data_IF_982679375090
#
_entry.id   IF_982679375090
#
_cell.length_a   1.000
_cell.length_b   1.000
_cell.length_c   1.000
_cell.angle_alpha   90.00
_cell.angle_beta   90.00
_cell.angle_gamma   90.00
#
_symmetry.space_group_name_H-M   'P 1'
#
loop_
_entity.id
_entity.type
_entity.pdbx_description
1 polymer ?
#
# COMPACT_ATOMS: atom_id res chain seq x y z
N UNK A 1 -8.68 -27.74 6.37
CA UNK A 1 -8.27 -26.50 6.53
C UNK A 1 -7.15 -26.26 7.85
N UNK A 2 -5.93 -26.16 7.87
CA UNK A 2 -5.68 -25.39 9.41
C UNK A 2 -5.83 -24.05 9.78
N UNK A 3 -6.87 -24.16 10.82
CA UNK A 3 -7.14 -22.72 11.17
C UNK A 3 -5.98 -21.73 11.86
N UNK A 4 -4.92 -21.44 10.64
CA UNK A 4 -4.15 -20.49 10.98
C UNK A 4 -4.75 -19.07 10.69
N UNK A 5 -5.98 -18.86 9.82
CA UNK A 5 -6.67 -17.78 9.66
C UNK A 5 -7.10 -17.33 10.88
N UNK A 6 -7.94 -18.08 11.65
CA UNK A 6 -8.78 -17.72 12.83
C UNK A 6 -7.81 -17.42 14.04
N UNK A 7 -6.53 -18.18 14.32
CA UNK A 7 -5.75 -17.92 15.23
C UNK A 7 -5.07 -16.43 14.53
N UNK A 8 -4.81 -16.25 14.03
CA UNK A 8 -4.63 -14.95 13.37
C UNK A 8 -4.75 -13.78 13.76
N UNK A 9 -6.63 -13.76 13.09
CA UNK A 9 -7.98 -13.12 13.15
C UNK A 9 -7.89 -12.90 14.89
N UNK A 10 -7.63 -13.84 16.04
CA UNK A 10 -8.12 -13.75 17.39
C UNK A 10 -7.11 -13.31 17.44
N UNK A 11 -5.49 -13.09 17.06
CA UNK A 11 -4.53 -12.95 17.90
C UNK A 11 -4.47 -10.98 17.32
N UNK A 12 -4.96 -10.86 16.47
CA UNK A 12 -5.31 -9.40 15.86
C UNK A 12 -6.27 -8.52 16.74
N UNK A 13 -7.09 -9.36 16.85
CA UNK A 13 -8.60 -8.71 17.54
C UNK A 13 -8.06 -8.31 18.81
N UNK A 14 -6.99 -9.98 19.57
CA UNK A 14 -6.92 -9.23 21.03
C UNK A 14 -5.84 -8.20 20.90
N UNK A 15 -5.42 -7.53 20.30
CA UNK A 15 -4.90 -6.40 20.52
C UNK A 15 -5.35 -5.41 20.86
N UNK A 16 -4.47 -4.34 22.07
CA UNK A 16 -5.44 -3.17 22.33
C UNK A 16 -5.57 -2.45 21.62
N UNK A 17 -4.63 -1.96 20.52
CA UNK A 17 -5.22 -0.79 19.27
C UNK A 17 -4.60 -1.53 18.07
N UNK A 18 -5.86 -1.89 17.14
CA UNK A 18 -5.71 -2.58 15.85
C UNK A 18 -4.72 -1.90 14.74
N UNK A 19 -3.81 -1.35 15.24
CA UNK A 19 -3.29 -0.46 13.89
C UNK A 19 -2.29 -1.56 13.08
N UNK A 20 -2.15 -1.05 12.08
CA UNK A 20 -1.22 -1.54 10.89
C UNK A 20 -0.09 -1.97 11.48
N UNK A 21 0.73 -0.95 12.06
CA UNK A 21 2.21 -1.67 12.93
C UNK A 21 2.08 -2.48 14.04
N UNK A 22 0.73 -2.62 14.51
CA UNK A 22 0.18 -3.28 16.05
C UNK A 22 0.11 -4.84 15.29
N UNK A 23 -0.33 -5.03 14.12
CA UNK A 23 -0.40 -6.31 13.47
C UNK A 23 0.84 -6.81 13.00
N UNK A 24 1.23 -5.92 12.11
CA UNK A 24 2.63 -6.31 11.58
C UNK A 24 3.60 -6.97 12.88
N UNK A 25 3.23 -6.50 13.82
CA UNK A 25 4.29 -7.37 15.15
C UNK A 25 3.64 -8.69 15.56
N UNK A 26 2.42 -8.75 15.61
CA UNK A 26 1.69 -9.89 15.65
C UNK A 26 2.22 -11.21 14.32
N UNK A 27 1.94 -10.73 13.24
CA UNK A 27 2.49 -11.56 12.13
C UNK A 27 4.08 -12.05 12.50
N UNK A 28 4.59 -11.17 12.78
CA UNK A 28 6.16 -11.57 12.96
C UNK A 28 6.80 -12.10 14.08
N UNK A 29 6.06 -12.33 14.90
CA UNK A 29 5.60 -13.15 16.32
C UNK A 29 5.19 -14.55 15.83
N UNK A 30 3.69 -14.46 15.05
CA UNK A 30 3.52 -15.81 14.76
C UNK A 30 4.42 -16.57 13.93
N UNK A 31 4.98 -15.82 13.17
CA UNK A 31 6.23 -16.72 12.22
C UNK A 31 7.63 -17.32 13.07
N UNK A 32 8.13 -16.56 14.03
CA UNK A 32 8.77 -17.16 14.98
C UNK A 32 8.52 -17.96 15.91
N UNK A 33 7.18 -18.04 16.18
CA UNK A 33 6.17 -19.49 16.85
C UNK A 33 5.89 -20.56 16.01
N UNK A 34 5.79 -20.37 14.89
CA UNK A 34 6.12 -21.68 13.88
C UNK A 34 7.04 -22.15 13.74
N UNK A 35 7.96 -21.48 13.49
CA UNK A 35 9.48 -21.73 13.43
C UNK A 35 10.15 -22.50 14.63
N UNK A 36 10.08 -22.09 15.58
CA UNK A 36 10.31 -22.88 17.05
C UNK A 36 9.58 -24.12 17.24
N UNK A 37 8.68 -23.79 17.03
CA UNK A 37 7.45 -24.87 17.07
C UNK A 37 7.54 -25.86 16.24
N UNK A 38 8.27 -25.85 14.73
CA UNK A 38 9.13 -26.92 14.14
C UNK A 38 10.43 -27.73 14.22
N UNK A 39 11.09 -26.45 15.13
CA UNK A 39 12.58 -27.18 15.24
C UNK A 39 12.26 -27.98 16.91
N UNK A 40 11.37 -28.06 17.53
CA UNK A 40 11.02 -28.77 18.72
C UNK A 40 10.59 -29.64 18.36
N UNK A 41 10.34 -30.60 17.18
CA UNK A 41 10.06 -31.50 16.73
C UNK A 41 11.03 -32.42 17.05
N UNK A 42 10.91 -33.79 16.92
CA UNK A 42 12.09 -34.34 16.94
C UNK A 42 11.65 -35.99 16.15
N UNK A 43 12.44 -36.59 15.29
CA UNK A 43 12.94 -35.70 14.06
C UNK A 43 12.57 -34.49 13.46
N UNK A 44 13.40 -33.39 13.35
CA UNK A 44 12.66 -32.37 12.92
C UNK A 44 12.66 -32.29 10.79
N UNK A 45 11.34 -31.81 11.02
CA UNK A 45 10.55 -32.15 9.46
C UNK A 45 11.57 -31.20 8.69
N UNK A 46 11.64 -31.97 7.71
CA UNK A 46 12.00 -31.03 6.49
C UNK A 46 11.74 -29.65 5.91
N UNK A 47 12.91 -29.10 5.32
CA UNK A 47 13.01 -27.86 4.58
C UNK A 47 11.68 -27.44 4.17
N UNK A 48 11.56 -28.18 2.97
CA UNK A 48 9.95 -28.11 2.14
C UNK A 48 8.85 -28.31 3.11
N UNK A 49 8.93 -28.65 4.02
CA UNK A 49 7.71 -29.12 5.11
C UNK A 49 7.45 -27.64 5.75
N UNK A 50 8.53 -27.07 6.19
CA UNK A 50 8.85 -25.64 6.96
C UNK A 50 8.62 -24.56 6.05
N UNK A 51 9.14 -24.22 4.73
CA UNK A 51 8.86 -23.81 3.95
C UNK A 51 7.20 -23.76 3.19
N UNK A 52 6.53 -24.87 3.11
CA UNK A 52 5.24 -25.21 3.06
C UNK A 52 4.48 -24.75 4.25
N UNK A 53 4.85 -24.40 5.99
CA UNK A 53 3.93 -24.01 6.55
C UNK A 53 4.13 -22.71 6.80
N UNK A 54 5.00 -22.21 6.49
CA UNK A 54 5.39 -20.62 7.02
C UNK A 54 4.42 -20.23 5.47
N UNK A 55 5.14 -20.34 4.03
CA UNK A 55 3.73 -19.89 2.93
C UNK A 55 2.09 -19.82 3.39
N UNK A 56 1.87 -21.32 4.25
CA UNK A 56 0.31 -20.83 4.79
C UNK A 56 0.21 -19.96 5.56
N UNK A 57 1.59 -19.63 6.32
CA UNK A 57 0.89 -19.06 7.71
C UNK A 57 0.93 -17.50 6.89
N UNK A 58 1.50 -17.24 5.80
CA UNK A 58 1.75 -16.19 4.81
C UNK A 58 0.18 -15.50 4.04
N UNK A 59 -0.04 -16.51 3.89
CA UNK A 59 -1.70 -16.40 3.14
C UNK A 59 -2.42 -16.48 4.11
N UNK A 60 -2.49 -16.80 5.17
CA UNK A 60 -3.58 -16.27 6.13
C UNK A 60 -3.50 -15.18 6.60
N UNK A 61 -2.28 -14.32 7.19
CA UNK A 61 -2.14 -13.29 7.23
C UNK A 61 -2.73 -12.19 6.14
N UNK A 62 -2.04 -12.67 4.64
CA UNK A 62 -3.03 -11.96 3.57
C UNK A 62 -4.30 -11.88 3.41
N UNK A 63 -4.80 -12.83 3.85
CA UNK A 63 -6.35 -13.39 3.76
C UNK A 63 -7.30 -12.21 5.08
N UNK A 64 -6.41 -12.13 6.15
CA UNK A 64 -6.63 -11.77 7.31
C UNK A 64 -6.42 -10.24 7.22
N UNK A 65 -5.84 -9.70 6.60
CA UNK A 65 -5.37 -8.31 6.51
C UNK A 65 -5.71 -7.67 5.43
N UNK A 66 -6.45 -8.69 3.94
CA UNK A 66 -7.52 -7.72 3.25
C UNK A 66 -8.60 -7.71 3.36
N UNK A 67 -9.50 -8.90 4.59
CA UNK A 67 -10.63 -9.10 5.13
C UNK A 67 -10.68 -7.64 6.23
N UNK A 68 -9.79 -6.96 7.05
CA UNK A 68 -9.10 -6.07 7.87
C UNK A 68 -8.86 -4.57 7.13
N UNK A 69 -8.76 -4.18 5.68
CA UNK A 69 -9.03 -3.52 4.73
C UNK A 69 -10.16 -3.21 3.89
N UNK A 70 -10.79 -4.47 3.94
CA UNK A 70 -11.96 -3.83 3.23
C UNK A 70 -13.22 -3.65 4.52
N UNK A 71 -13.04 -4.69 6.02
CA UNK A 71 -13.91 -4.17 7.09
C UNK A 71 -13.75 -3.21 7.04
N UNK A 72 -12.31 -1.57 7.25
CA UNK A 72 -12.64 -0.90 7.61
C UNK A 72 -13.44 0.05 6.44
N UNK A 73 -14.19 0.96 6.87
CA UNK A 73 -15.32 1.78 5.98
C UNK A 73 -14.16 2.10 5.08
N UNK A 74 -14.01 1.90 3.70
CA UNK A 74 -12.79 3.10 2.90
C UNK A 74 -13.18 4.04 3.43
N UNK A 75 -12.44 4.83 3.80
CA UNK A 75 -11.84 6.30 4.23
C UNK A 75 -10.60 6.22 2.74
N UNK A 76 -11.56 6.34 1.65
CA UNK A 76 -10.89 6.24 0.36
C UNK A 76 -11.34 7.91 0.19
N UNK A 77 -10.20 8.19 0.60
CA UNK A 77 -10.72 10.13 0.47
C UNK A 77 -9.52 10.85 0.53
N UNK A 78 -8.30 10.30 0.54
CA UNK A 78 -6.97 11.49 0.21
C UNK A 78 -6.34 11.17 -0.96
N UNK A 79 -6.08 9.85 -1.57
CA UNK A 79 -5.60 9.36 -2.61
C UNK A 79 -6.64 9.61 -3.93
N UNK A 80 -7.69 9.05 -4.12
CA UNK A 80 -8.48 9.22 -5.24
C UNK A 80 -9.37 10.54 -5.45
N UNK A 81 -9.25 11.27 -4.30
CA UNK A 81 -9.97 12.70 -4.19
C UNK A 81 -8.71 13.42 -4.73
N UNK A 82 -7.52 13.30 -4.13
CA UNK A 82 -6.27 14.11 -5.36
C UNK A 82 -6.29 14.11 -6.45
N UNK A 83 -6.08 12.57 -6.74
CA UNK A 83 -6.17 12.66 -8.15
C UNK A 83 -7.55 13.31 -9.25
N UNK A 84 -8.71 13.24 -8.40
CA UNK A 84 -10.00 13.68 -9.25
C UNK A 84 -9.90 15.62 -9.23
N UNK A 85 -9.44 15.85 -8.32
CA UNK A 85 -9.00 17.22 -8.25
C UNK A 85 -8.08 17.94 -9.54
N UNK A 86 -7.17 16.82 -9.39
CA UNK A 86 -5.92 17.27 -10.31
C UNK A 86 -6.46 17.37 -11.61
N UNK A 87 -7.21 15.92 -11.81
CA UNK A 87 -7.86 15.85 -13.63
C UNK A 87 -9.21 17.25 -13.72
N UNK A 88 -9.64 17.48 -12.88
CA UNK A 88 -10.34 19.15 -13.17
C UNK A 88 -9.50 20.06 -13.33
N UNK A 89 -8.53 20.42 -12.48
CA UNK A 89 -7.80 21.68 -12.81
C UNK A 89 -6.97 21.46 -13.74
N UNK A 90 -6.68 20.81 -14.97
CA UNK A 90 -6.40 20.57 -16.17
C UNK A 90 -7.20 21.00 -17.34
N UNK A 91 -9.12 20.30 -17.28
CA UNK A 91 -9.57 20.84 -18.17
C UNK A 91 -9.88 22.25 -18.06
N UNK A 92 -10.19 22.96 -17.10
CA UNK A 92 -10.21 24.52 -16.98
C UNK A 92 -8.94 25.26 -17.10
N UNK A 93 -8.39 24.92 -18.10
CA UNK A 93 -6.76 26.33 -18.39
C UNK A 93 -7.62 27.11 -19.62
N UNK A 94 -7.80 27.93 -19.61
CA UNK A 94 -8.14 28.51 -21.01
C UNK A 94 -6.85 29.51 -21.62
N UNK A 95 -6.67 28.78 -22.76
CA UNK A 95 -5.59 28.95 -23.74
C UNK A 95 -4.50 30.64 -23.60
N UNK A 96 -4.59 30.98 -22.46
CA UNK A 96 -4.22 32.78 -22.78
C UNK A 96 -3.26 33.17 -24.12
N UNK A 97 -3.61 33.88 -25.16
CA UNK A 97 -3.20 34.10 -25.89
C UNK A 97 -2.14 35.03 -25.56
N UNK A 98 -0.54 35.13 -25.86
CA UNK A 98 0.31 35.61 -25.45
C UNK A 98 0.13 36.81 -26.49
N UNK A 99 0.65 38.07 -25.50
CA UNK A 99 0.36 39.27 -26.43
C UNK A 99 1.92 39.45 -26.49
N UNK A 100 3.23 39.14 -28.03
CA UNK A 100 3.97 39.59 -28.18
C UNK A 100 4.36 41.34 -28.03
N UNK A 101 5.02 42.16 -27.59
CA UNK A 101 5.30 43.05 -27.71
C UNK A 101 6.18 44.16 -28.81
N UNK A 102 5.54 44.78 -29.48
CA UNK A 102 6.25 45.72 -30.09
C UNK A 102 6.51 46.91 -29.54
N UNK A 103 7.89 47.74 -29.68
CA UNK A 103 8.65 48.11 -31.09
C UNK A 103 9.60 47.90 -31.52
N UNK A 104 10.30 48.81 -32.24
CA UNK A 104 10.68 49.96 -32.71
C UNK A 104 11.13 49.65 -33.95
N UNK A 105 10.84 50.69 -35.07
CA UNK A 105 11.57 50.90 -36.26
C UNK A 105 12.60 52.02 -35.82
N UNK A 106 13.32 52.07 -36.64
CA UNK A 106 13.66 53.40 -37.57
C UNK A 106 14.07 53.45 -38.70
N UNK A 107 13.23 53.98 -39.69
CA UNK A 107 13.52 54.39 -41.16
C UNK A 107 14.65 55.26 -41.30
N UNK A 108 15.32 55.02 -41.98
CA UNK A 108 16.63 56.04 -42.74
C UNK A 108 17.91 55.67 -43.80
N UNK A 109 16.61 55.96 -44.94
CA UNK A 109 17.24 56.05 -46.16
C UNK A 109 18.20 57.42 -46.23
N UNK A 110 19.33 57.52 -46.99
CA UNK A 110 18.93 57.81 -48.62
C UNK A 110 20.28 57.19 -49.52
N UNK A 111 19.57 57.14 -50.59
CA UNK A 111 20.30 57.37 -51.45
C UNK A 111 21.72 57.69 -51.92
N UNK A 112 22.72 56.92 -53.21
CA UNK A 112 23.21 57.74 -54.11
C UNK A 112 23.53 56.32 -55.20
#
# INVERSE_FOLDING_TARGET
>A
MADFVAVIRKAVDNLPDNTPQNRIRVYDKARAAIRRQLEAINPPPSDEVIARQLDKLNLAIDEVESEHIEALPAELDEADALMAELESMVEQSPVIAEPAPQPASPQAGPQT
#
